data_IF_607711983958
#
_entry.id   IF_607711983958
#
_cell.length_a   1.000
_cell.length_b   1.000
_cell.length_c   1.000
_cell.angle_alpha   90.00
_cell.angle_beta   90.00
_cell.angle_gamma   90.00
#
_symmetry.space_group_name_H-M   'P 1'
#
loop_
_entity.id
_entity.type
_entity.pdbx_description
1 polymer ?
#
# COMPACT_ATOMS: atom_id res chain seq x y z
N UNK A 1 32.26 9.67 -9.92
CA UNK A 1 32.26 9.01 -8.69
C UNK A 1 31.20 8.98 -8.46
N UNK A 2 31.26 7.76 -8.34
CA UNK A 2 30.00 6.89 -8.33
C UNK A 2 29.23 6.88 -6.45
N UNK A 3 27.69 7.60 -6.78
CA UNK A 3 27.01 7.96 -4.88
C UNK A 3 27.04 6.37 -4.96
N UNK A 4 27.96 5.41 -4.56
CA UNK A 4 27.41 3.87 -4.42
C UNK A 4 26.50 3.76 -3.07
N UNK A 5 26.56 4.86 -2.10
CA UNK A 5 25.66 4.86 -0.66
C UNK A 5 24.14 5.08 -0.89
N UNK A 6 24.00 6.36 -1.77
CA UNK A 6 22.29 6.85 -1.92
C UNK A 6 22.23 5.53 -2.67
N UNK A 7 22.85 5.04 -3.71
CA UNK A 7 22.10 3.85 -4.90
C UNK A 7 21.77 2.58 -3.58
N UNK A 8 22.41 2.60 -2.82
CA UNK A 8 22.30 1.20 -2.09
C UNK A 8 20.75 0.88 -1.04
N UNK A 9 21.05 2.36 -0.41
CA UNK A 9 19.48 3.11 0.35
C UNK A 9 18.28 3.18 -0.62
N UNK A 10 18.66 3.44 -1.96
CA UNK A 10 17.52 3.35 -3.11
C UNK A 10 17.03 1.98 -3.11
N UNK A 11 17.98 0.74 -3.19
CA UNK A 11 17.71 -0.18 -3.24
C UNK A 11 17.23 -1.29 -2.35
N UNK A 12 17.01 -0.52 -1.27
CA UNK A 12 16.76 -1.39 -0.19
C UNK A 12 15.13 -0.62 -0.55
N UNK A 13 15.14 0.17 -0.51
CA UNK A 13 13.60 0.96 -1.09
C UNK A 13 12.76 -0.29 -1.42
N UNK A 14 13.40 -0.47 -2.32
CA UNK A 14 12.94 -1.36 -3.69
C UNK A 14 12.69 -2.50 -3.38
N UNK A 15 13.57 -2.85 -2.77
CA UNK A 15 13.74 -4.55 -1.75
C UNK A 15 12.36 -4.37 -0.75
N UNK A 16 12.15 -3.77 -0.10
CA UNK A 16 11.01 -3.52 0.86
C UNK A 16 9.63 -3.41 0.81
N UNK A 17 9.55 -2.26 -0.38
CA UNK A 17 8.06 -1.82 -0.87
C UNK A 17 7.33 -2.85 -1.29
N UNK A 18 7.80 -4.06 -2.11
CA UNK A 18 7.17 -5.38 -2.35
C UNK A 18 6.30 -5.85 -0.94
N UNK A 19 6.53 -5.81 -0.08
CA UNK A 19 5.67 -6.36 1.04
C UNK A 19 4.76 -5.63 1.30
N UNK A 20 4.82 -4.41 1.21
CA UNK A 20 3.47 -3.55 1.44
C UNK A 20 2.28 -3.77 0.25
N UNK A 21 2.90 -3.79 -1.07
CA UNK A 21 1.86 -4.53 -2.03
C UNK A 21 1.58 -5.99 -2.21
N UNK A 22 2.24 -6.62 -1.20
CA UNK A 22 2.01 -8.00 -0.93
C UNK A 22 1.25 -8.08 0.26
N UNK A 23 1.04 -7.57 1.26
CA UNK A 23 -0.09 -7.44 2.11
C UNK A 23 -1.45 -6.74 1.56
N UNK A 24 -1.36 -5.83 0.74
CA UNK A 24 -2.81 -5.27 -0.07
C UNK A 24 -3.02 -6.35 -0.54
N UNK A 25 -2.16 -7.25 -1.60
CA UNK A 25 -2.95 -8.58 -2.28
C UNK A 25 -3.64 -9.54 -1.49
N UNK A 26 -3.21 -10.04 -0.35
CA UNK A 26 -3.32 -10.97 0.68
C UNK A 26 -4.78 -10.48 1.51
N UNK A 27 -4.64 -9.29 1.94
CA UNK A 27 -6.12 -9.00 2.07
C UNK A 27 -7.38 -8.95 1.17
N UNK A 28 -6.64 -8.24 -0.09
CA UNK A 28 -7.85 -8.31 -1.41
C UNK A 28 -8.44 -9.88 -1.38
N UNK A 29 -7.20 -11.04 -1.23
CA UNK A 29 -7.75 -11.97 -1.49
C UNK A 29 -8.61 -13.13 -0.43
N UNK A 30 -8.36 -12.50 0.61
CA UNK A 30 -9.07 -12.89 1.79
C UNK A 30 -10.35 -11.95 1.65
N UNK A 31 -10.81 -11.51 1.24
CA UNK A 31 -11.71 -10.45 1.43
C UNK A 31 -12.01 -9.26 2.49
N UNK A 32 -10.73 -9.02 2.99
CA UNK A 32 -10.47 -8.42 4.47
C UNK A 32 -10.01 -6.98 3.87
N UNK A 33 -11.15 -6.62 2.94
CA UNK A 33 -10.95 -4.80 2.58
C UNK A 33 -11.16 -4.43 3.42
N UNK A 34 -11.04 -3.72 4.57
CA UNK A 34 -11.86 -2.68 5.19
C UNK A 34 -10.46 -1.35 5.86
N UNK A 35 -11.57 -0.16 6.15
CA UNK A 35 -11.23 1.02 6.36
C UNK A 35 -10.22 0.93 7.23
N UNK A 36 -9.69 -0.47 8.59
CA UNK A 36 -8.66 -0.24 9.04
C UNK A 36 -7.38 -0.36 7.98
N UNK A 37 -7.77 -1.51 7.56
CA UNK A 37 -6.71 -1.78 6.61
C UNK A 37 -6.18 -0.55 5.72
N UNK A 38 -6.96 0.01 4.99
CA UNK A 38 -6.51 1.52 4.20
C UNK A 38 -5.52 2.19 4.95
N UNK A 39 -6.35 2.26 6.35
CA UNK A 39 -5.44 3.33 7.53
C UNK A 39 -3.90 2.74 7.60
N UNK A 40 -3.74 1.15 7.88
CA UNK A 40 -2.78 0.91 8.27
C UNK A 40 -1.81 1.21 7.31
N UNK A 41 -2.13 0.45 6.27
CA UNK A 41 -1.14 0.48 4.88
C UNK A 41 -1.12 1.95 4.29
N UNK A 42 -1.56 3.25 4.65
CA UNK A 42 -1.21 4.46 4.46
C UNK A 42 -0.37 4.89 5.44
N UNK A 43 -0.32 4.57 6.55
CA UNK A 43 0.72 4.67 7.46
C UNK A 43 1.64 4.01 7.16
N UNK A 44 1.77 2.85 6.31
CA UNK A 44 3.58 1.88 5.84
C UNK A 44 3.51 2.86 4.51
N UNK A 45 2.77 3.07 3.80
CA UNK A 45 3.12 3.84 2.69
C UNK A 45 3.99 5.19 3.17
N UNK A 46 3.09 5.75 4.02
CA UNK A 46 3.79 7.67 4.55
C UNK A 46 5.31 7.28 5.37
N UNK A 47 5.94 5.96 5.59
CA UNK A 47 6.84 5.54 6.05
C UNK A 47 8.04 5.83 4.88
N UNK A 48 7.19 5.01 3.78
CA UNK A 48 8.13 4.71 2.32
C UNK A 48 8.77 6.03 1.77
N UNK A 49 7.35 6.61 1.77
CA UNK A 49 7.74 8.19 1.44
C UNK A 49 8.43 9.24 2.19
N UNK A 50 8.70 8.78 3.39
CA UNK A 50 8.88 9.69 4.76
C UNK A 50 10.80 9.56 4.27
N UNK A 51 11.47 8.07 4.44
CA UNK A 51 12.37 7.55 3.78
C UNK A 51 12.87 7.52 2.70
N UNK A 52 12.26 7.81 1.23
CA UNK A 52 12.37 8.03 0.13
C UNK A 52 13.24 9.54 -0.02
N UNK A 53 11.84 10.54 0.79
CA UNK A 53 12.57 11.85 0.86
C UNK A 53 13.43 12.44 1.53
N UNK A 54 14.01 11.68 2.91
CA UNK A 54 15.21 11.37 3.27
C UNK A 54 16.36 11.43 2.44
N UNK A 55 16.65 10.37 1.55
CA UNK A 55 17.42 9.77 0.61
C UNK A 55 17.69 10.99 -0.33
N UNK A 56 17.12 11.50 -0.64
CA UNK A 56 16.66 11.84 -1.29
C UNK A 56 17.47 13.95 -0.87
N UNK A 57 17.04 13.92 0.13
CA UNK A 57 17.75 15.20 0.47
C UNK A 57 18.86 15.24 0.97
N UNK A 58 19.27 13.62 1.06
CA UNK A 58 20.98 13.26 1.68
C UNK A 58 21.54 13.21 0.09
N UNK A 59 21.02 13.26 -1.43
CA UNK A 59 21.80 12.69 -2.31
C UNK A 59 22.16 13.78 -3.30
N UNK A 60 23.25 14.29 -3.27
CA UNK A 60 23.94 15.58 -3.93
C UNK A 60 24.19 15.34 -5.13
N UNK A 61 24.08 13.98 -5.57
CA UNK A 61 24.69 13.48 -6.75
C UNK A 61 23.78 13.10 -7.63
N UNK A 62 22.46 12.62 -7.58
CA UNK A 62 21.53 12.35 -8.26
C UNK A 62 21.77 10.73 -8.82
N UNK A 63 21.83 10.16 -7.42
CA UNK A 63 22.42 8.66 -7.77
C UNK A 63 21.40 7.78 -8.19
N UNK A 64 21.57 7.11 -9.39
CA UNK A 64 20.56 6.59 -10.64
C UNK A 64 19.85 5.78 -10.32
N UNK A 65 19.30 5.52 -8.74
CA UNK A 65 18.26 4.48 -8.02
C UNK A 65 17.27 5.08 -7.91
N UNK A 66 17.26 6.84 -7.57
CA UNK A 66 16.17 7.76 -7.22
C UNK A 66 15.35 7.93 -8.50
N UNK A 67 15.06 7.69 -9.50
CA UNK A 67 13.75 7.92 -10.24
C UNK A 67 12.95 6.35 -9.90
N UNK A 68 13.48 5.66 -9.74
CA UNK A 68 13.22 3.99 -10.02
C UNK A 68 12.43 4.10 -8.45
N UNK A 69 12.85 4.27 -7.81
CA UNK A 69 12.57 4.22 -6.15
C UNK A 69 11.47 5.24 -5.84
N UNK A 70 11.34 5.84 -7.03
CA UNK A 70 9.95 7.13 -7.12
C UNK A 70 8.77 6.49 -7.60
N UNK A 71 9.42 6.02 -8.90
CA UNK A 71 8.26 5.10 -9.86
C UNK A 71 7.45 4.04 -9.07
N UNK A 72 7.94 3.28 -7.95
CA UNK A 72 7.80 2.03 -7.21
C UNK A 72 7.09 2.57 -6.02
N UNK A 73 6.85 3.04 -5.39
CA UNK A 73 6.29 4.29 -4.25
C UNK A 73 5.32 5.25 -5.17
N UNK A 74 5.34 5.73 -6.16
CA UNK A 74 3.99 5.85 -7.03
C UNK A 74 2.77 4.75 -7.57
N UNK A 75 3.77 3.88 -7.84
CA UNK A 75 3.23 2.30 -8.42
C UNK A 75 2.03 1.81 -6.62
N UNK A 76 2.56 1.91 -5.53
CA UNK A 76 2.58 1.49 -4.24
C UNK A 76 1.14 2.42 -3.78
N UNK A 77 1.31 3.68 -3.94
CA UNK A 77 0.42 4.53 -3.58
C UNK A 77 -0.89 4.80 -4.67
N UNK A 78 -0.67 4.60 -6.19
CA UNK A 78 -1.80 3.89 -6.48
C UNK A 78 -2.69 2.32 -6.81
N UNK A 79 -1.54 1.59 -6.13
CA UNK A 79 -2.33 -0.02 -5.50
C UNK A 79 -3.34 0.41 -4.75
N UNK A 80 -2.74 1.41 -3.25
CA UNK A 80 -3.59 1.45 -2.40
C UNK A 80 -4.84 2.56 -2.48
N UNK A 81 -4.70 3.01 -3.41
CA UNK A 81 -5.89 4.18 -3.61
C UNK A 81 -6.99 3.47 -4.43
N UNK A 82 -6.69 2.00 -5.49
CA UNK A 82 -7.22 1.04 -5.66
C UNK A 82 -7.82 0.25 -4.72
N UNK A 83 -7.56 0.08 -3.28
CA UNK A 83 -7.50 -0.76 -2.31
C UNK A 83 -8.67 -0.27 -1.56
N UNK A 84 -8.15 1.19 -1.00
CA UNK A 84 -9.25 2.47 -0.72
C UNK A 84 -10.90 2.34 -1.63
N UNK A 85 -10.74 2.60 -2.63
CA UNK A 85 -11.34 2.14 -3.69
C UNK A 85 -12.65 1.36 -3.37
N UNK A 86 -11.80 -0.11 -2.99
CA UNK A 86 -12.50 -1.61 -3.12
C UNK A 86 -13.29 -1.22 -1.70
N UNK A 87 -12.76 -0.78 -0.27
CA UNK A 87 -13.26 -0.45 0.84
C UNK A 87 -14.57 0.22 0.86
N UNK A 88 -14.40 1.54 0.41
CA UNK A 88 -15.40 1.89 -0.04
C UNK A 88 -16.92 1.66 -0.38
N UNK A 89 -16.44 0.71 -1.36
CA UNK A 89 -17.59 0.20 -1.95
C UNK A 89 -17.71 -1.24 -1.23
N UNK A 90 -17.54 -1.80 -0.09
CA UNK A 90 -18.02 -2.74 0.32
C UNK A 90 -18.64 -1.86 1.64
N UNK A 91 -18.16 -0.58 2.14
CA UNK A 91 -19.13 -0.36 2.99
C UNK A 91 -20.18 0.88 2.60
N UNK A 92 -20.73 0.81 1.29
CA UNK A 92 -22.03 1.42 0.84
C UNK A 92 -22.41 -0.33 -0.19
N UNK A 93 -22.98 -0.89 0.28
CA UNK A 93 -23.83 -1.43 -0.35
C UNK A 93 -25.14 -1.11 -1.34
N UNK A 94 -25.21 -0.44 -2.19
CA UNK A 94 -26.14 -0.30 -3.33
C UNK A 94 -26.94 -0.65 -2.60
N UNK A 95 -28.29 0.45 -2.82
CA UNK A 95 -29.40 0.58 -2.14
C UNK A 95 -30.25 -0.56 -2.84
N UNK A 96 -30.06 -2.09 -2.69
CA UNK A 96 -30.76 -3.15 -3.60
C UNK A 96 -30.62 -4.41 -3.41
N UNK A 97 -29.38 -4.70 -2.46
CA UNK A 97 -28.92 -5.77 -2.09
C UNK A 97 -29.30 -5.77 -0.20
N UNK A 98 -30.26 -6.20 0.14
CA UNK A 98 -30.33 -6.26 2.05
C UNK A 98 -30.67 -8.27 1.15
N UNK A 99 -29.33 -8.99 1.76
CA UNK A 99 -29.55 -10.17 1.71
C UNK A 99 -29.93 -10.30 3.49
N UNK A 100 -30.80 -10.30 3.61
CA UNK A 100 -30.98 -10.41 5.02
C UNK A 100 -30.42 -12.00 5.94
N UNK A 101 -29.47 -11.56 6.77
CA UNK A 101 -28.54 -12.28 7.51
C UNK A 101 -29.61 -12.57 8.49
N UNK A 102 -31.05 -13.14 8.09
CA UNK A 102 -32.17 -13.60 9.17
C UNK A 102 -31.52 -15.15 10.18
N UNK A 103 -31.56 -14.47 11.44
CA UNK A 103 -31.25 -15.81 12.22
C UNK A 103 -31.87 -17.06 11.90
N UNK A 104 -30.96 -18.28 11.79
CA UNK A 104 -31.41 -19.30 12.12
C UNK A 104 -30.67 -20.67 12.38
N UNK A 105 -30.56 -20.78 14.00
CA UNK A 105 -30.01 -22.00 14.23
C UNK A 105 -30.57 -22.02 15.89
N UNK A 106 -32.32 -22.33 15.89
CA UNK A 106 -32.76 -23.15 16.60
C UNK A 106 -33.38 -24.24 16.13
N UNK A 107 -32.14 -25.30 16.36
CA UNK A 107 -33.27 -26.70 15.74
C UNK A 107 -32.23 -27.83 17.20
N UNK A 108 -33.17 -28.48 18.11
CA UNK A 108 -33.03 -29.46 18.60
C UNK A 108 -32.08 -30.22 19.57
#
# INVERSE_FOLDING_TARGET
MEDVGHNAEYAEVLERLPDLSGELAVERDCGDVTYAAVKESEADLDRFRSWLAKIETCDYFDAPGGPAAREAVDLAAADLATFEDASVRAESPEPGNVVSRSQAVDQL
#
